data_IF_996019569882
#
_entry.id   IF_996019569882
#
_cell.length_a   1.000
_cell.length_b   1.000
_cell.length_c   1.000
_cell.angle_alpha   90.00
_cell.angle_beta   90.00
_cell.angle_gamma   90.00
#
_symmetry.space_group_name_H-M   'P 1'
#
loop_
_entity.id
_entity.type
_entity.pdbx_description
1 polymer ?
#
# COMPACT_ATOMS: atom_id res chain seq x y z
N UNK A 1 -32.10 -17.57 3.86
CA UNK A 1 -30.57 -16.51 4.21
C UNK A 1 -29.83 -17.45 2.77
N UNK A 2 -29.69 -16.40 1.71
CA UNK A 2 -28.43 -16.89 0.97
C UNK A 2 -27.12 -16.18 1.78
N UNK A 3 -26.46 -16.86 1.80
CA UNK A 3 -25.12 -16.82 2.21
C UNK A 3 -24.33 -16.24 0.77
N UNK A 4 -24.26 -15.06 0.38
CA UNK A 4 -23.69 -14.03 -0.59
C UNK A 4 -22.26 -14.55 0.09
N UNK A 5 -21.84 -15.02 -1.10
CA UNK A 5 -20.08 -15.31 -1.09
C UNK A 5 -19.68 -14.18 -1.16
N UNK A 6 -18.92 -13.88 -0.05
CA UNK A 6 -18.11 -12.72 -0.23
C UNK A 6 -17.17 -12.08 -1.50
N UNK A 7 -17.78 -11.31 -2.08
CA UNK A 7 -17.23 -10.93 -3.15
C UNK A 7 -15.81 -10.05 -2.88
N UNK A 8 -14.88 -11.00 -3.38
CA UNK A 8 -13.21 -10.40 -3.26
C UNK A 8 -13.36 -8.95 -3.44
N UNK A 9 -13.41 -7.96 -2.41
CA UNK A 9 -12.92 -6.77 -2.44
C UNK A 9 -12.03 -5.97 -3.19
N UNK A 10 -12.19 -5.35 -4.28
CA UNK A 10 -11.11 -4.24 -4.99
C UNK A 10 -9.70 -3.68 -3.88
N UNK A 11 -8.55 -4.17 -4.26
CA UNK A 11 -7.40 -3.53 -4.03
C UNK A 11 -7.45 -2.27 -4.12
N UNK A 12 -6.78 -1.45 -3.03
CA UNK A 12 -6.82 0.47 -3.01
C UNK A 12 -5.21 0.13 -3.08
N UNK A 13 -5.10 1.45 -4.09
CA UNK A 13 -4.15 1.63 -4.67
C UNK A 13 -3.77 2.87 -3.46
N UNK A 14 -2.59 2.83 -3.05
CA UNK A 14 -2.16 3.66 -1.68
C UNK A 14 -0.62 3.85 -2.17
N UNK A 15 -0.44 5.20 -1.86
CA UNK A 15 1.19 5.36 -1.91
C UNK A 15 1.88 5.16 -0.22
N UNK A 16 3.02 4.90 0.03
CA UNK A 16 3.55 4.62 1.00
C UNK A 16 3.53 5.56 1.96
N UNK A 17 3.72 6.64 1.30
CA UNK A 17 3.19 7.79 2.86
C UNK A 17 1.92 7.92 3.42
N UNK A 18 1.11 7.56 2.90
CA UNK A 18 -0.37 7.37 3.11
C UNK A 18 -0.61 6.02 3.69
N UNK A 19 0.28 4.87 3.33
CA UNK A 19 0.18 4.17 4.13
C UNK A 19 0.41 3.94 5.04
N UNK A 20 1.78 4.45 6.11
CA UNK A 20 2.62 4.71 6.63
C UNK A 20 2.13 5.43 7.47
N UNK A 21 1.16 6.21 7.54
CA UNK A 21 0.53 7.47 8.75
C UNK A 21 -0.73 6.42 8.90
N UNK A 22 -1.16 5.46 8.26
CA UNK A 22 -2.32 4.72 8.72
C UNK A 22 -2.11 3.67 10.15
N UNK A 23 -2.77 3.55 11.08
CA UNK A 23 -2.69 3.04 11.88
C UNK A 23 -3.86 2.14 13.01
N UNK A 24 -5.31 2.46 12.37
CA UNK A 24 -6.37 2.35 12.76
C UNK A 24 -7.32 1.33 12.02
N UNK A 25 -7.50 -0.11 12.45
CA UNK A 25 -7.90 -0.64 12.20
C UNK A 25 -9.29 -1.31 12.97
N UNK A 26 -10.56 -1.39 12.31
CA UNK A 26 -11.87 -1.37 12.49
C UNK A 26 -12.66 -2.19 11.62
N UNK A 27 -14.10 -2.90 12.12
CA UNK A 27 -14.90 -3.87 11.55
C UNK A 27 -16.29 -2.61 11.16
N UNK A 28 -16.83 -2.71 10.14
CA UNK A 28 -18.20 -2.48 9.84
C UNK A 28 -19.26 -3.30 10.34
N UNK A 29 -19.20 -4.28 11.06
CA UNK A 29 -20.27 -4.82 11.60
C UNK A 29 -19.80 -5.95 13.07
N UNK A 30 -20.76 -6.48 13.52
CA UNK A 30 -20.48 -6.47 15.07
C UNK A 30 -20.24 -8.55 14.85
N UNK A 31 -20.03 -8.92 13.51
CA UNK A 31 -20.26 -10.17 13.14
C UNK A 31 -18.66 -11.00 12.99
N UNK A 32 -18.24 -12.14 13.45
CA UNK A 32 -17.10 -12.26 14.27
C UNK A 32 -16.12 -12.77 12.83
N UNK A 33 -17.11 -12.89 11.76
CA UNK A 33 -16.59 -12.68 10.29
C UNK A 33 -16.35 -11.93 9.70
N UNK A 34 -16.87 -10.21 10.33
CA UNK A 34 -16.42 -9.42 9.45
C UNK A 34 -14.88 -9.02 9.25
N UNK A 35 -14.85 -8.27 7.76
CA UNK A 35 -13.54 -8.36 7.53
C UNK A 35 -13.16 -7.15 8.28
N UNK A 36 -11.73 -7.00 8.55
CA UNK A 36 -11.16 -5.93 9.24
C UNK A 36 -10.65 -5.06 8.34
N UNK A 37 -10.90 -3.71 8.03
CA UNK A 37 -10.08 -2.86 7.23
C UNK A 37 -9.32 -1.90 8.06
N UNK A 38 -8.49 -1.65 7.79
CA UNK A 38 -7.22 -0.34 7.37
C UNK A 38 -7.74 1.06 6.72
N UNK A 39 -8.11 1.75 8.11
CA UNK A 39 -8.66 3.27 7.60
C UNK A 39 -7.25 3.90 7.16
N UNK A 40 -7.35 4.60 5.75
CA UNK A 40 -6.62 5.26 4.99
C UNK A 40 -6.54 6.81 5.89
N UNK A 41 -5.46 7.59 5.96
CA UNK A 41 -5.98 9.32 6.70
C UNK A 41 -6.46 10.11 5.37
N UNK A 42 -6.42 9.46 4.29
CA UNK A 42 -7.62 10.63 3.44
C UNK A 42 -8.79 10.12 2.87
N UNK A 43 -9.30 9.17 3.92
CA UNK A 43 -11.00 8.94 4.39
C UNK A 43 -11.23 7.75 3.71
N UNK A 44 -10.83 6.52 3.66
CA UNK A 44 -10.69 5.36 2.53
C UNK A 44 -10.80 4.18 3.62
N UNK A 45 -11.54 2.95 3.44
CA UNK A 45 -11.08 1.88 3.83
C UNK A 45 -10.44 1.07 3.07
N UNK A 46 -9.02 0.32 3.24
CA UNK A 46 -8.83 -1.07 2.82
C UNK A 46 -9.03 -2.21 3.35
N UNK A 47 -9.57 -3.44 2.71
CA UNK A 47 -9.20 -4.63 3.19
C UNK A 47 -8.04 -5.28 2.25
N UNK A 48 -7.14 -4.85 1.41
CA UNK A 48 -6.12 -5.28 0.53
C UNK A 48 -5.99 -3.89 -0.09
N UNK A 49 -4.64 -3.88 -0.44
CA UNK A 49 -3.60 -2.89 -0.39
C UNK A 49 -3.40 -3.63 -2.45
N UNK A 50 -3.53 -2.50 -3.13
CA UNK A 50 -2.28 -2.73 -5.07
C UNK A 50 -1.44 -1.74 -4.56
N UNK A 51 -0.05 -2.13 -4.72
CA UNK A 51 1.41 -1.04 -4.66
C UNK A 51 2.00 -1.59 -5.52
N UNK A 52 2.82 -0.72 -6.17
CA UNK A 52 3.78 -0.82 -7.13
C UNK A 52 5.21 0.01 -6.82
N UNK A 53 6.52 -0.61 -7.01
CA UNK A 53 7.34 0.18 -6.43
C UNK A 53 8.75 -0.96 -6.94
N UNK A 54 9.84 -0.63 -6.26
CA UNK A 54 11.18 -0.73 -6.22
C UNK A 54 11.41 -2.04 -5.40
N UNK A 55 11.46 -3.47 -5.55
CA UNK A 55 11.88 -4.37 -4.24
C UNK A 55 13.47 -3.40 -4.32
N UNK A 56 13.53 -3.01 -3.38
CA UNK A 56 15.42 -2.66 -2.88
C UNK A 56 16.13 -3.67 -2.21
N UNK A 57 15.63 -4.43 -1.29
CA UNK A 57 15.79 -5.38 -0.29
C UNK A 57 14.77 -6.25 -0.10
N UNK A 58 15.45 -7.96 0.10
CA UNK A 58 15.28 -8.87 0.53
C UNK A 58 15.91 -9.43 1.33
N UNK A 59 15.20 -10.23 2.35
CA UNK A 59 16.08 -10.97 3.92
C UNK A 59 14.90 -12.18 3.93
N UNK A 60 15.67 -13.12 4.33
CA UNK A 60 14.93 -14.68 4.86
C UNK A 60 15.39 -13.87 6.77
N UNK A 61 14.08 -13.92 7.30
CA UNK A 61 14.49 -13.22 8.77
C UNK A 61 13.71 -14.48 9.37
N UNK A 62 12.99 -15.75 9.25
CA UNK A 62 12.59 -16.63 9.52
C UNK A 62 13.66 -17.38 10.98
N UNK A 63 13.44 -18.30 11.50
CA UNK A 63 14.73 -18.96 12.30
C UNK A 63 14.57 -20.51 12.00
N UNK A 64 13.25 -20.86 12.54
CA UNK A 64 12.97 -21.63 12.12
C UNK A 64 12.24 -22.76 10.71
N UNK A 65 11.55 -21.34 10.27
CA UNK A 65 10.75 -21.50 9.44
C UNK A 65 10.94 -20.30 8.53
N UNK A 66 10.93 -20.61 7.21
CA UNK A 66 11.06 -19.47 5.54
C UNK A 66 10.09 -18.34 6.16
N UNK A 67 10.92 -17.06 6.39
CA UNK A 67 9.84 -15.95 6.59
C UNK A 67 10.30 -14.62 5.89
N UNK A 68 10.18 -14.54 4.67
CA UNK A 68 10.82 -13.57 4.03
C UNK A 68 9.92 -12.11 4.10
N UNK A 69 11.28 -11.09 4.23
CA UNK A 69 10.99 -9.23 4.54
C UNK A 69 11.75 -9.14 2.90
N UNK A 70 10.55 -8.41 2.44
CA UNK A 70 10.82 -7.41 1.39
C UNK A 70 10.74 -6.27 1.57
N UNK A 71 11.62 -4.92 1.42
CA UNK A 71 11.41 -3.83 1.35
C UNK A 71 11.28 -3.15 -0.29
N UNK A 72 10.28 -2.74 -0.52
CA UNK A 72 9.72 -2.13 -1.51
C UNK A 72 9.57 -0.65 -1.56
N UNK A 73 9.91 0.20 -2.45
CA UNK A 73 10.24 1.71 -2.70
C UNK A 73 9.29 2.50 -3.58
N UNK A 74 8.42 3.25 -3.23
CA UNK A 74 7.57 4.00 -3.98
C UNK A 74 8.06 5.25 -4.28
N UNK A 75 7.51 6.53 -4.88
CA UNK A 75 8.19 7.85 -4.94
C UNK A 75 8.39 8.78 -3.73
N UNK A 76 6.94 7.78 -2.71
CA UNK A 76 6.56 8.67 -1.38
C UNK A 76 7.26 7.84 -0.15
N UNK A 77 7.74 6.66 -0.63
CA UNK A 77 8.24 6.51 0.84
C UNK A 77 8.33 4.62 0.49
N UNK A 78 8.45 3.93 2.03
CA UNK A 78 8.84 2.50 1.48
C UNK A 78 7.61 1.94 2.41
N UNK A 79 7.17 0.66 1.47
CA UNK A 79 6.89 -0.45 2.18
C UNK A 79 7.48 -1.40 2.49
N UNK A 80 7.08 -2.06 3.16
CA UNK A 80 7.33 -3.81 4.01
C UNK A 80 6.43 -4.66 3.79
N UNK A 81 6.75 -5.71 3.00
CA UNK A 81 5.93 -6.49 3.12
C UNK A 81 7.16 -7.97 3.89
N UNK A 82 5.51 -9.02 4.74
CA UNK A 82 6.47 -10.15 4.94
C UNK A 82 5.12 -11.34 4.23
N UNK A 83 6.17 -12.75 4.18
CA UNK A 83 5.32 -13.63 3.42
C UNK A 83 6.22 -14.60 4.09
N UNK A 84 5.56 -15.80 4.76
CA UNK A 84 6.15 -16.68 5.63
C UNK A 84 5.06 -18.03 5.04
N UNK A 85 5.35 -19.46 5.43
CA UNK A 85 4.59 -20.36 5.35
C UNK A 85 3.05 -20.78 4.97
N UNK A 86 2.33 -19.75 5.71
CA UNK A 86 1.41 -19.33 4.96
C UNK A 86 0.99 -18.55 3.94
N UNK A 87 1.63 -18.00 3.31
CA UNK A 87 1.67 -17.20 1.95
C UNK A 87 3.08 -17.78 1.03
N UNK A 88 3.42 -19.14 0.72
CA UNK A 88 3.98 -20.05 -0.03
C UNK A 88 4.35 -19.32 -1.51
N UNK A 89 3.28 -18.90 -1.89
CA UNK A 89 3.07 -18.26 -3.16
C UNK A 89 4.04 -16.82 -3.32
N UNK A 90 3.54 -15.70 -2.32
CA UNK A 90 4.40 -14.66 -2.32
C UNK A 90 6.00 -15.14 -1.23
N UNK A 91 5.98 -15.83 -0.92
CA UNK A 91 7.23 -16.25 0.10
C UNK A 91 8.52 -17.26 -1.18
N UNK A 92 8.30 -17.79 -2.13
CA UNK A 92 8.25 -18.24 -3.20
C UNK A 92 8.81 -16.86 -4.12
N UNK A 93 8.08 -16.17 -4.73
CA UNK A 93 8.13 -14.88 -5.07
C UNK A 93 9.74 -14.09 -4.73
N UNK A 94 9.20 -13.72 -3.29
CA UNK A 94 10.60 -12.80 -2.97
C UNK A 94 11.57 -13.56 -2.94
N UNK A 95 11.65 -14.84 -2.75
CA UNK A 95 12.95 -15.72 -2.92
C UNK A 95 13.65 -16.03 -3.81
N UNK A 96 13.28 -15.73 -5.23
CA UNK A 96 13.35 -15.88 -6.81
C UNK A 96 13.51 -14.62 -7.01
N UNK A 97 13.01 -13.19 -6.62
CA UNK A 97 13.16 -12.27 -7.10
C UNK A 97 14.80 -11.57 -6.64
N UNK A 98 15.25 -10.43 -7.58
CA UNK A 98 17.07 -9.85 -7.47
C UNK A 98 16.68 -8.56 -7.30
N UNK A 99 17.02 -8.03 -6.25
CA UNK A 99 16.76 -6.90 -6.11
C UNK A 99 17.97 -5.96 -6.96
N UNK A 100 17.73 -4.67 -7.55
CA UNK A 100 16.48 -4.08 -7.72
C UNK A 100 15.55 -4.79 -8.63
N UNK A 101 14.28 -4.66 -8.81
CA UNK A 101 13.43 -5.02 -9.59
C UNK A 101 12.17 -4.41 -9.03
N UNK A 102 11.77 -4.20 -10.64
CA UNK A 102 9.59 -3.45 -9.85
C UNK A 102 9.30 -4.57 -9.53
N UNK A 103 8.36 -4.27 -8.71
CA UNK A 103 7.30 -5.52 -8.34
C UNK A 103 5.95 -4.51 -8.03
N UNK A 104 4.77 -5.32 -8.35
CA UNK A 104 3.59 -5.71 -8.40
C UNK A 104 3.39 -5.84 -7.34
N UNK A 105 2.30 -6.12 -5.89
CA UNK A 105 1.93 -6.20 -4.34
C UNK A 105 0.54 -5.86 -4.71
N UNK A 106 -0.29 -7.24 -4.69
CA UNK A 106 -1.46 -7.13 -3.81
C UNK A 106 -1.47 -7.69 -2.37
N UNK A 107 -1.91 -7.25 -1.61
CA UNK A 107 -2.35 -7.51 -0.12
C UNK A 107 -3.22 -7.14 1.05
N UNK A 108 -2.86 -8.19 2.14
CA UNK A 108 -3.66 -7.29 3.23
C UNK A 108 -2.67 -6.40 4.06
N UNK A 109 -3.63 -5.54 4.74
CA UNK A 109 -3.01 -4.68 5.49
C UNK A 109 -3.02 -5.05 7.01
N UNK A 110 -1.58 -5.06 7.14
CA UNK A 110 -1.29 -5.41 9.01
C UNK A 110 -0.40 -4.31 9.92
N UNK A 111 -1.21 -3.73 10.96
CA UNK A 111 -0.76 -3.54 11.60
C UNK A 111 0.08 -3.83 13.05
N UNK A 112 1.37 -3.19 13.64
CA UNK A 112 1.90 -4.16 14.82
C UNK A 112 2.20 -2.66 15.61
N UNK A 113 2.72 -3.26 16.82
CA UNK A 113 2.93 -2.35 17.78
C UNK A 113 4.55 -2.61 17.74
N UNK A 114 5.58 -1.47 17.72
CA UNK A 114 7.06 -1.37 17.36
C UNK A 114 7.26 -1.50 18.84
N UNK A 115 8.68 -1.27 19.39
CA UNK A 115 9.19 -1.22 20.54
C UNK A 115 8.93 -0.43 21.48
N UNK A 116 9.22 0.81 20.69
CA UNK A 116 8.84 2.35 20.86
C UNK A 116 7.60 2.50 21.27
N UNK A 117 6.47 1.74 21.15
CA UNK A 117 5.00 2.11 21.31
C UNK A 117 4.44 2.64 20.05
N UNK A 118 5.19 2.55 18.92
CA UNK A 118 4.40 3.24 18.05
C UNK A 118 4.07 2.19 17.13
N UNK A 119 2.39 2.50 16.07
CA UNK A 119 1.61 1.38 15.42
C UNK A 119 2.11 1.94 14.05
N UNK A 120 2.75 0.64 13.70
CA UNK A 120 3.84 0.69 12.12
C UNK A 120 2.73 -0.04 11.28
N UNK A 121 2.52 -0.38 9.90
CA UNK A 121 2.20 -1.10 9.03
C UNK A 121 2.89 -1.95 8.25
N UNK A 122 2.53 -2.94 7.57
CA UNK A 122 3.53 -4.05 6.75
C UNK A 122 2.14 -4.35 5.74
N UNK A 123 2.57 -4.92 4.59
CA UNK A 123 1.77 -5.90 3.35
C UNK A 123 2.06 -6.96 3.72
N UNK A 124 1.11 -8.09 4.17
CA UNK A 124 0.81 -9.35 4.29
C UNK A 124 0.57 -9.82 2.68
N UNK A 125 1.26 -10.39 1.83
CA UNK A 125 1.63 -10.02 0.21
C UNK A 125 0.58 -11.66 0.46
N UNK A 126 -0.54 -11.22 -0.60
CA UNK A 126 -1.33 -12.40 -1.02
C UNK A 126 -0.60 -13.01 -2.60
N UNK A 127 -0.06 -12.05 -3.49
CA UNK A 127 0.27 -12.23 -4.43
C UNK A 127 2.01 -11.11 -4.62
N UNK A 128 2.68 -11.13 -5.65
CA UNK A 128 4.07 -10.35 -5.90
C UNK A 128 4.26 -10.68 -7.40
N UNK A 129 5.15 -10.05 -7.93
CA UNK A 129 5.14 -10.29 -9.43
C UNK A 129 6.20 -8.97 -10.16
N UNK A 130 6.53 -9.46 -10.87
CA UNK A 130 7.95 -8.56 -11.50
C UNK A 130 6.81 -7.81 -12.33
N UNK A 131 7.18 -6.53 -12.79
CA UNK A 131 6.76 -5.36 -13.33
C UNK A 131 7.67 -4.90 -14.65
N UNK A 132 7.40 -3.51 -15.38
CA UNK A 132 8.58 -3.15 -16.02
C UNK A 132 8.02 -1.52 -15.59
N UNK A 133 8.79 -0.92 -16.01
CA UNK A 133 8.79 0.51 -15.56
C UNK A 133 7.47 1.39 -15.86
N UNK A 134 6.97 1.11 -17.26
CA UNK A 134 5.50 1.56 -17.91
C UNK A 134 4.38 1.54 -16.92
N UNK A 135 4.28 -0.20 -16.12
CA UNK A 135 3.30 -0.42 -15.12
C UNK A 135 3.63 0.47 -14.07
N UNK A 136 4.40 0.59 -13.63
CA UNK A 136 4.93 0.97 -12.58
C UNK A 136 4.80 2.71 -12.64
N UNK A 137 4.43 3.45 -14.12
CA UNK A 137 4.54 4.70 -14.26
C UNK A 137 3.40 4.95 -14.30
N UNK A 138 2.39 4.07 -14.75
CA UNK A 138 0.96 3.90 -15.24
C UNK A 138 0.30 3.81 -13.58
N UNK A 139 0.97 3.00 -13.00
CA UNK A 139 0.47 2.77 -11.40
C UNK A 139 0.53 4.12 -10.59
N UNK A 140 1.92 4.79 -10.58
CA UNK A 140 1.66 5.85 -9.53
C UNK A 140 1.26 7.17 -10.61
N UNK A 141 0.54 7.40 -11.63
CA UNK A 141 -0.43 8.11 -12.33
C UNK A 141 -1.97 7.64 -11.77
N UNK A 142 -2.30 6.58 -11.60
CA UNK A 142 -3.90 6.42 -11.35
C UNK A 142 -3.49 6.15 -9.74
N UNK A 143 -2.71 6.16 -8.92
CA UNK A 143 -2.83 6.09 -7.47
C UNK A 143 -2.73 7.63 -7.09
N UNK A 144 -1.97 8.30 -7.93
CA UNK A 144 -1.97 9.79 -7.56
C UNK A 144 -3.43 10.66 -7.81
N UNK A 145 -3.99 10.40 -9.12
CA UNK A 145 -5.37 10.57 -9.53
C UNK A 145 -6.41 10.50 -8.41
N UNK A 146 -6.70 8.97 -7.58
CA UNK A 146 -7.16 8.15 -6.82
C UNK A 146 -6.82 8.91 -5.38
N UNK A 147 -6.07 9.42 -5.33
CA UNK A 147 -5.76 10.04 -3.66
C UNK A 147 -6.30 11.12 -4.20
N UNK A 148 -6.17 12.00 -5.09
CA UNK A 148 -6.58 13.36 -4.90
C UNK A 148 -8.05 13.50 -4.87
N UNK A 149 -8.93 12.32 -5.82
CA UNK A 149 -10.06 12.38 -6.20
C UNK A 149 -11.03 12.14 -4.49
N UNK A 150 -9.87 11.16 -3.20
CA UNK A 150 -10.43 11.36 -1.74
C UNK A 150 -10.11 12.14 -1.32
N UNK A 151 -9.03 12.68 -1.91
CA UNK A 151 -8.77 14.08 -0.78
C UNK A 151 -9.65 15.29 -0.90
N UNK A 152 -10.41 15.69 -2.25
CA UNK A 152 -11.12 16.40 -2.72
C UNK A 152 -12.52 15.94 -2.21
N UNK A 153 -13.23 15.20 -1.64
CA UNK A 153 -14.52 14.42 -1.39
C UNK A 153 -13.85 14.32 0.58
N UNK A 154 -12.40 14.65 0.76
CA UNK A 154 -12.68 14.25 2.05
C UNK A 154 -13.61 15.21 2.89
N UNK A 155 -14.16 16.49 3.09
CA UNK A 155 -14.75 17.06 3.20
C UNK A 155 -16.51 16.98 3.30
N UNK A 156 -16.95 15.86 2.17
CA UNK A 156 -18.44 15.88 1.76
C UNK A 156 -18.55 15.12 3.37
N UNK A 157 -20.30 15.83 2.97
CA UNK A 157 -20.75 15.85 4.61
C UNK A 157 -21.30 14.33 4.84
N UNK A 158 -21.26 13.48 3.36
CA UNK A 158 -21.56 11.86 2.87
C UNK A 158 -20.21 10.85 3.59
N UNK A 159 -18.91 11.27 3.84
CA UNK A 159 -17.96 10.53 3.77
C UNK A 159 -17.79 10.37 5.41
N UNK A 160 -18.69 9.24 5.79
CA UNK A 160 -18.04 8.53 7.21
C UNK A 160 -16.79 8.05 7.55
N UNK A 161 -16.13 7.90 6.53
CA UNK A 161 -14.75 7.64 6.76
C UNK A 161 -13.45 8.57 6.99
N UNK A 162 -13.68 9.64 6.03
CA UNK A 162 -12.92 11.09 6.14
C UNK A 162 -13.29 11.66 7.51
N UNK A 163 -14.62 11.60 7.87
CA UNK A 163 -15.15 11.67 9.53
C UNK A 163 -13.99 11.15 10.98
N UNK A 164 -14.39 9.91 10.16
CA UNK A 164 -13.11 8.55 11.01
C UNK A 164 -11.74 8.80 11.22
N UNK A 165 -11.47 9.53 10.17
CA UNK A 165 -9.78 9.34 9.61
C UNK A 165 -9.24 11.22 10.78
N UNK A 166 -10.24 11.89 10.90
CA UNK A 166 -10.16 13.41 11.58
C UNK A 166 -10.15 12.91 12.95
N UNK A 167 -10.86 12.28 13.12
CA UNK A 167 -10.71 11.73 14.67
C UNK A 167 -9.87 10.71 14.96
N UNK A 168 -9.43 9.79 14.07
CA UNK A 168 -8.43 8.94 14.61
C UNK A 168 -6.33 9.65 14.24
N UNK A 169 -6.72 10.41 13.10
CA UNK A 169 -5.74 10.49 12.83
C UNK A 169 -5.45 12.26 13.08
N UNK A 170 -4.21 12.69 13.88
CA UNK A 170 -3.61 13.62 13.97
C UNK A 170 -2.69 14.77 12.45
N UNK A 171 -2.94 14.54 11.65
CA UNK A 171 -2.36 14.57 10.48
C UNK A 171 -3.34 15.15 9.42
N UNK A 172 -2.03 16.41 8.74
CA UNK A 172 -3.28 17.15 7.38
C UNK A 172 -2.90 16.59 6.19
N UNK A 173 -4.24 16.06 5.88
CA UNK A 173 -4.88 15.69 4.45
C UNK A 173 -3.92 15.68 3.22
N UNK A 174 -3.86 17.32 3.23
CA UNK A 174 -2.70 18.13 2.27
C UNK A 174 -0.98 17.75 2.32
N UNK A 175 -1.06 17.03 3.29
CA UNK A 175 0.89 16.46 3.05
C UNK A 175 0.67 15.29 2.24
N UNK A 176 -0.84 14.60 2.06
CA UNK A 176 -0.93 13.01 1.00
C UNK A 176 -1.31 13.82 -0.19
N UNK A 177 -1.85 15.26 -0.55
CA UNK A 177 -1.76 15.91 -1.85
C UNK A 177 -0.12 16.36 -2.20
N UNK A 178 0.44 16.66 -1.21
CA UNK A 178 1.62 17.06 -1.78
C UNK A 178 2.98 16.18 -2.00
N UNK A 179 2.17 14.74 -1.25
CA UNK A 179 3.21 13.69 -1.47
C UNK A 179 2.97 13.26 -3.38
N UNK A 180 1.64 12.94 -3.31
CA UNK A 180 0.85 12.77 -4.53
C UNK A 180 1.55 13.38 -6.03
N UNK A 181 0.93 14.95 -5.50
CA UNK A 181 2.09 15.89 -6.62
C UNK A 181 3.30 15.46 -7.13
N UNK A 182 3.79 15.81 -6.16
CA UNK A 182 5.71 15.50 -5.65
C UNK A 182 6.22 14.01 -6.54
N UNK A 183 5.10 12.61 -6.41
CA UNK A 183 5.42 11.77 -7.64
C UNK A 183 4.91 11.17 -8.75
N UNK A 184 4.10 12.48 -9.09
CA UNK A 184 3.29 12.40 -10.00
C UNK A 184 4.40 13.52 -11.41
N UNK A 185 5.32 14.69 -10.41
CA UNK A 185 6.38 15.37 -11.27
C UNK A 185 7.94 14.15 -10.97
N UNK A 186 7.96 13.19 -10.02
CA UNK A 186 9.05 12.22 -10.24
C UNK A 186 8.71 11.81 -11.73
N UNK A 187 8.03 11.30 -12.10
CA UNK A 187 7.59 10.91 -13.63
C UNK A 187 8.27 11.45 -14.69
N UNK A 188 7.37 12.91 -14.45
CA UNK A 188 7.79 14.05 -15.68
C UNK A 188 9.48 14.03 -15.41
N UNK A 189 9.82 14.34 -14.90
CA UNK A 189 11.49 14.47 -14.84
C UNK A 189 11.99 13.09 -15.42
N UNK A 190 11.39 11.98 -15.60
CA UNK A 190 12.01 10.40 -15.52
C UNK A 190 12.06 10.32 -16.90
N UNK A 191 11.11 11.03 -17.45
CA UNK A 191 10.45 11.32 -19.07
C UNK A 191 11.55 12.01 -19.94
N UNK A 192 12.00 13.26 -19.13
CA UNK A 192 12.35 14.31 -19.49
C UNK A 192 14.27 14.11 -19.68
N UNK A 193 14.84 13.13 -18.60
CA UNK A 193 15.73 12.21 -18.71
C UNK A 193 16.32 10.93 -19.75
N UNK A 194 14.87 10.60 -20.05
CA UNK A 194 15.23 9.23 -20.57
C UNK A 194 15.26 10.19 -22.34
N UNK A 195 14.64 11.07 -22.73
CA UNK A 195 14.45 11.55 -23.90
C UNK A 195 15.64 12.82 -24.14
N UNK A 196 16.20 12.63 -23.16
CA UNK A 196 17.82 13.45 -23.28
C UNK A 196 19.14 12.58 -23.40
N UNK A 197 18.64 11.33 -23.16
CA UNK A 197 19.58 10.30 -23.11
C UNK A 197 20.17 9.93 -24.92
N UNK A 198 21.50 10.36 -25.00
CA UNK A 198 22.28 9.97 -26.44
C UNK A 198 22.13 8.10 -27.27
N UNK A 199 21.23 7.89 -27.78
CA UNK A 199 21.09 6.99 -28.63
C UNK A 199 22.22 5.95 -28.95
#
# INVERSE_FOLDING_TARGET
MSQSVPTREVARRVFAAEYNDASYTFKESEDERAPLYLLLPTGERANRVFVVGTLTEKEDVGEDSEYWRGRIVDPTGTFFTYAGQYQPEAASALRELEPPAYVAVVGKPRTYETDDGSVNVSVRPESIATVDAATRDRWVTETAARTLDRIEAFDDEGNEYARMARDRYDLPVEEHRDAAVAALRSLDDADELEDEAPA
#
